data_IF_609638937739
#
_entry.id   IF_609638937739
#
_cell.length_a   1.000
_cell.length_b   1.000
_cell.length_c   1.000
_cell.angle_alpha   90.00
_cell.angle_beta   90.00
_cell.angle_gamma   90.00
#
_symmetry.space_group_name_H-M   'P 1'
#
loop_
_entity.id
_entity.type
_entity.pdbx_description
1 polymer ?
#
# COMPACT_ATOMS: atom_id res chain seq x y z
N UNK A 1 -2.30 10.98 19.18
CA UNK A 1 -3.52 10.50 18.86
C UNK A 1 -3.29 9.32 19.32
N UNK A 2 -3.86 8.76 20.42
CA UNK A 2 -4.84 7.55 20.70
C UNK A 2 -5.83 6.76 19.89
N UNK A 3 -5.70 5.02 19.16
CA UNK A 3 -6.99 4.79 18.42
C UNK A 3 -8.13 4.95 19.36
N UNK A 4 -9.02 5.45 19.35
CA UNK A 4 -10.39 5.50 20.23
C UNK A 4 -11.12 3.90 20.56
N UNK A 5 -12.02 3.91 20.92
CA UNK A 5 -12.81 1.95 21.51
C UNK A 5 -13.35 2.14 19.77
N UNK A 6 -14.17 2.79 18.96
CA UNK A 6 -14.75 2.70 17.92
C UNK A 6 -13.88 2.29 16.74
N UNK A 7 -12.67 2.60 17.17
CA UNK A 7 -12.04 2.28 15.91
C UNK A 7 -11.04 1.09 15.88
N UNK A 8 -10.89 0.83 17.26
CA UNK A 8 -10.58 -0.75 17.26
C UNK A 8 -10.91 -1.81 17.04
N UNK A 9 -12.40 -1.79 17.06
CA UNK A 9 -13.33 -2.90 16.22
C UNK A 9 -13.70 -2.53 14.91
N UNK A 10 -12.71 -1.70 14.46
CA UNK A 10 -13.05 -1.50 12.65
C UNK A 10 -12.05 -2.42 12.08
N UNK A 11 -12.75 -3.15 10.94
CA UNK A 11 -11.68 -4.08 10.06
C UNK A 11 -11.24 -2.69 9.19
N UNK A 12 -9.45 -2.91 9.02
CA UNK A 12 -8.90 -1.98 8.32
C UNK A 12 -8.72 -2.66 6.81
N UNK A 13 -8.53 -1.11 6.60
CA UNK A 13 -8.91 -1.11 4.82
C UNK A 13 -7.47 -1.62 4.39
N UNK A 14 -7.83 -1.86 2.75
CA UNK A 14 -6.72 -2.52 2.09
C UNK A 14 -5.63 -2.06 2.56
N UNK A 15 -6.01 -0.23 2.18
CA UNK A 15 -4.60 0.99 2.16
C UNK A 15 -4.07 0.88 3.37
N UNK A 16 -5.16 0.67 4.52
CA UNK A 16 -4.34 0.90 5.73
C UNK A 16 -3.40 -0.85 6.20
N UNK A 17 -3.66 -1.56 5.62
CA UNK A 17 -2.86 -3.03 5.82
C UNK A 17 -2.04 -2.90 5.33
N UNK A 18 -1.94 -2.27 3.67
CA UNK A 18 -0.67 -1.78 3.09
C UNK A 18 0.22 -1.11 3.91
N UNK A 19 -0.31 0.41 4.69
CA UNK A 19 0.67 1.09 5.11
C UNK A 19 1.31 0.59 6.44
N UNK A 20 0.74 -0.19 7.28
CA UNK A 20 1.34 -1.19 7.96
C UNK A 20 2.07 -1.96 7.84
N UNK A 21 2.00 -3.25 6.83
CA UNK A 21 3.10 -3.85 5.86
C UNK A 21 4.12 -2.75 5.36
N UNK A 22 3.98 -2.02 4.77
CA UNK A 22 5.27 -1.21 4.44
C UNK A 22 5.82 -0.46 5.45
N UNK A 23 5.96 -0.33 6.68
CA UNK A 23 6.62 0.52 7.99
C UNK A 23 6.94 -0.73 8.69
N UNK A 24 6.81 -2.28 8.66
CA UNK A 24 7.09 -2.93 9.12
C UNK A 24 8.52 -4.31 8.60
N UNK A 25 9.57 -4.55 9.26
CA UNK A 25 10.54 -5.63 8.54
C UNK A 25 9.34 -6.72 8.37
N UNK A 26 10.00 -7.72 7.45
CA UNK A 26 9.79 -9.08 6.77
C UNK A 26 9.68 -9.95 7.96
N UNK A 27 10.82 -9.87 9.17
CA UNK A 27 10.85 -10.75 9.96
C UNK A 27 10.00 -10.42 11.13
N UNK A 28 9.32 -9.32 11.57
CA UNK A 28 7.96 -8.80 11.93
C UNK A 28 6.89 -9.64 11.78
N UNK A 29 6.58 -9.17 10.27
CA UNK A 29 4.90 -9.35 9.69
C UNK A 29 5.38 -10.73 9.69
N UNK A 30 6.40 -11.71 9.38
CA UNK A 30 5.96 -13.08 10.00
C UNK A 30 5.78 -13.58 10.89
N UNK A 31 6.54 -12.66 11.89
CA UNK A 31 5.78 -13.31 13.54
C UNK A 31 4.46 -12.93 13.86
N UNK A 32 4.05 -11.59 12.97
CA UNK A 32 2.52 -11.28 13.29
C UNK A 32 1.65 -12.02 12.62
N UNK A 33 2.02 -12.37 11.63
CA UNK A 33 1.28 -13.60 10.94
C UNK A 33 0.87 -14.75 11.84
N UNK A 34 2.30 -15.37 12.74
CA UNK A 34 1.56 -16.64 13.49
C UNK A 34 0.43 -15.88 14.67
N UNK A 35 1.21 -14.56 15.38
CA UNK A 35 0.29 -13.96 16.45
C UNK A 35 -1.20 -13.55 15.84
N UNK A 36 -1.42 -13.79 15.09
CA UNK A 36 -3.05 -13.47 13.97
C UNK A 36 -3.35 -14.59 13.52
N UNK A 37 -3.26 -15.59 14.22
CA UNK A 37 -3.27 -17.43 13.98
C UNK A 37 -3.19 -17.74 12.92
N UNK A 38 -2.39 -17.26 11.76
CA UNK A 38 -2.40 -17.62 10.55
C UNK A 38 -1.56 -18.91 10.01
N UNK A 39 -2.32 -19.64 9.67
CA UNK A 39 -1.23 -20.96 9.40
C UNK A 39 0.13 -21.00 8.86
N UNK A 40 1.31 -21.59 9.00
CA UNK A 40 2.41 -21.30 8.47
C UNK A 40 2.80 -21.80 6.87
N UNK A 41 1.80 -22.86 6.56
CA UNK A 41 2.20 -23.00 5.28
C UNK A 41 1.19 -22.23 3.70
N UNK A 42 0.28 -21.18 4.41
CA UNK A 42 0.19 -20.30 3.60
C UNK A 42 1.13 -19.09 4.02
N UNK A 43 1.74 -18.75 4.64
CA UNK A 43 3.17 -17.99 4.43
C UNK A 43 3.76 -18.94 4.05
N UNK A 44 4.34 -19.84 3.36
CA UNK A 44 5.48 -20.21 2.76
C UNK A 44 4.35 -20.24 1.48
N UNK A 45 3.26 -20.36 1.24
CA UNK A 45 2.14 -20.29 -0.33
C UNK A 45 2.44 -18.55 -0.92
N UNK A 46 2.60 -17.85 -0.01
CA UNK A 46 2.35 -16.31 -0.01
C UNK A 46 4.21 -16.38 -0.50
N UNK A 47 4.92 -16.22 0.00
CA UNK A 47 6.49 -16.62 -0.20
C UNK A 47 6.78 -17.00 -1.49
N UNK A 48 6.78 -18.04 -1.59
CA UNK A 48 6.96 -18.41 -2.84
C UNK A 48 6.27 -17.75 -4.30
N UNK A 49 4.68 -17.61 -3.91
CA UNK A 49 4.30 -16.59 -5.23
C UNK A 49 5.05 -14.90 -5.37
N UNK A 50 5.51 -14.46 -4.41
CA UNK A 50 5.71 -13.09 -3.54
C UNK A 50 6.81 -12.83 -3.18
N UNK A 51 7.85 -13.36 -3.99
CA UNK A 51 9.68 -13.19 -3.54
C UNK A 51 10.13 -11.92 -3.02
N UNK A 52 9.48 -10.76 -3.49
CA UNK A 52 9.79 -9.27 -3.13
C UNK A 52 9.42 -8.87 -1.66
N UNK A 53 10.27 -8.80 -1.30
CA UNK A 53 9.71 -8.87 0.43
C UNK A 53 8.75 -7.44 0.61
N UNK A 54 8.61 -6.71 0.12
CA UNK A 54 7.39 -5.41 -0.12
C UNK A 54 6.13 -6.26 -0.17
N UNK A 55 5.82 -6.81 -1.35
CA UNK A 55 4.74 -7.57 -2.18
C UNK A 55 4.53 -9.27 -0.98
N UNK A 56 5.43 -9.25 -0.53
CA UNK A 56 5.13 -10.80 0.66
C UNK A 56 4.24 -10.09 1.61
N UNK A 57 5.34 -8.85 2.21
CA UNK A 57 4.95 -8.46 3.56
C UNK A 57 2.89 -7.85 3.66
N UNK A 58 2.61 -7.34 2.03
CA UNK A 58 1.51 -6.66 1.70
C UNK A 58 0.51 -8.06 1.69
N UNK A 59 0.47 -8.90 1.15
CA UNK A 59 -0.31 -10.06 0.54
C UNK A 59 -0.45 -11.22 1.43
N UNK A 60 0.80 -11.14 2.97
CA UNK A 60 0.94 -11.79 4.01
C UNK A 60 -0.75 -11.01 4.84
N UNK A 61 -0.30 -9.63 4.84
CA UNK A 61 -1.13 -9.15 5.94
C UNK A 61 -2.92 -9.39 5.17
N UNK A 62 -2.74 -8.83 4.07
CA UNK A 62 -3.76 -9.02 3.08
C UNK A 62 -4.73 -10.18 3.09
N UNK A 63 -3.69 -11.21 3.16
CA UNK A 63 -4.68 -12.76 3.49
C UNK A 63 -4.68 -13.01 4.95
N UNK A 64 -4.24 -12.10 5.56
CA UNK A 64 -4.94 -12.61 7.31
C UNK A 64 -6.15 -11.82 7.27
N UNK A 65 -6.10 -10.47 6.65
CA UNK A 65 -7.33 -9.92 6.43
C UNK A 65 -8.99 -10.37 6.06
N UNK A 66 -8.57 -11.50 4.78
CA UNK A 66 -9.18 -12.13 3.96
C UNK A 66 -10.27 -13.25 5.05
N UNK A 67 -9.19 -14.54 5.83
CA UNK A 67 -9.36 -15.19 6.54
C UNK A 67 -9.91 -15.17 7.91
N UNK A 68 -9.29 -13.85 8.59
CA UNK A 68 -9.72 -13.84 9.72
C UNK A 68 -11.32 -13.78 10.24
N UNK A 69 -12.35 -14.33 10.91
CA UNK A 69 -13.77 -14.07 11.33
C UNK A 69 -13.65 -12.78 12.00
N UNK A 70 -12.94 -11.88 12.04
CA UNK A 70 -13.02 -10.70 12.61
C UNK A 70 -11.49 -9.63 12.29
N UNK A 71 -10.82 -9.49 11.46
CA UNK A 71 -9.91 -8.94 11.19
C UNK A 71 -10.35 -7.01 11.71
N UNK A 72 -9.83 -7.59 13.13
CA UNK A 72 -10.10 -5.67 13.77
C UNK A 72 -8.83 -4.72 13.86
N UNK A 73 -8.65 -3.73 14.14
CA UNK A 73 -7.09 -2.89 14.47
C UNK A 73 -6.91 -3.44 16.26
N UNK A 74 -7.83 -4.30 16.51
CA UNK A 74 -7.66 -4.27 18.54
C UNK A 74 -6.74 -6.07 18.11
N UNK A 75 -7.26 -6.68 16.98
CA UNK A 75 -6.43 -7.78 16.78
C UNK A 75 -5.44 -7.62 16.45
N UNK A 76 -4.80 -6.46 15.18
CA UNK A 76 -3.58 -5.91 15.13
C UNK A 76 -2.77 -5.46 16.24
N UNK A 77 -3.54 -4.64 16.91
CA UNK A 77 -3.00 -3.78 18.67
C UNK A 77 -2.42 -4.97 19.16
N UNK A 78 -3.39 -6.10 19.30
CA UNK A 78 -3.12 -6.90 20.00
C UNK A 78 -1.35 -7.85 19.73
N UNK A 79 -1.40 -8.18 17.92
CA UNK A 79 -0.49 -8.60 17.55
C UNK A 79 1.14 -7.94 17.76
N UNK A 80 0.77 -6.87 17.35
CA UNK A 80 1.87 -5.80 17.68
C UNK A 80 2.67 -5.64 18.74
N UNK A 81 1.30 -6.29 19.83
CA UNK A 81 2.22 -5.85 21.44
C UNK A 81 3.13 -7.18 21.78
N UNK A 82 2.20 -8.35 20.87
CA UNK A 82 3.30 -9.73 20.78
C UNK A 82 4.76 -9.57 20.41
N UNK A 83 4.33 -8.64 19.34
CA UNK A 83 6.23 -8.72 18.70
C UNK A 83 6.94 -7.44 19.25
N UNK A 84 6.95 -6.56 19.89
CA UNK A 84 7.58 -5.64 20.59
C UNK A 84 6.87 -4.64 19.64
N UNK A 85 6.14 -3.99 19.04
CA UNK A 85 6.33 -3.16 18.02
C UNK A 85 5.41 -1.90 18.81
N UNK A 86 5.99 -0.59 18.41
CA UNK A 86 5.64 0.39 19.08
C UNK A 86 3.97 1.03 18.32
N UNK A 87 2.92 0.73 19.03
CA UNK A 87 1.95 1.16 18.77
C UNK A 87 1.47 1.93 17.91
N UNK A 88 2.45 3.45 18.06
CA UNK A 88 2.25 4.03 17.12
C UNK A 88 2.50 4.05 15.64
N UNK A 89 2.86 2.85 14.84
CA UNK A 89 2.64 2.27 14.08
C UNK A 89 1.24 2.03 13.44
N UNK A 90 0.38 1.47 14.56
CA UNK A 90 -0.97 1.97 14.18
C UNK A 90 -1.58 3.03 13.84
N UNK A 91 -0.82 4.54 14.67
CA UNK A 91 -1.35 5.40 14.49
C UNK A 91 -1.05 6.13 13.15
N UNK A 92 0.27 5.92 12.82
CA UNK A 92 0.97 6.18 10.96
C UNK A 92 -0.24 5.66 10.06
N UNK A 93 -0.77 4.66 10.46
CA UNK A 93 -1.97 4.32 9.10
C UNK A 93 -2.51 5.22 8.81
N UNK A 94 -3.26 6.21 9.97
CA UNK A 94 -4.75 6.86 10.14
C UNK A 94 -3.89 8.54 9.69
N UNK A 95 -2.86 8.64 9.55
CA UNK A 95 -2.27 10.09 9.27
C UNK A 95 -2.57 10.15 7.97
N UNK A 96 -2.98 11.79 7.77
CA UNK A 96 -2.99 12.16 6.28
C UNK A 96 -1.92 12.45 5.73
N UNK A 97 -1.45 13.07 4.68
CA UNK A 97 -0.41 13.54 3.89
C UNK A 97 -0.51 15.05 3.14
N UNK A 98 -0.17 15.60 3.84
CA UNK A 98 -0.03 16.96 3.08
C UNK A 98 0.80 16.77 2.00
N UNK A 99 0.60 17.76 0.82
CA UNK A 99 1.61 17.82 -0.47
C UNK A 99 2.54 19.15 -0.36
N UNK A 100 4.09 18.47 0.06
CA UNK A 100 4.72 19.79 0.28
C UNK A 100 5.38 20.32 -0.73
N UNK A 101 5.29 21.84 -0.13
CA UNK A 101 5.66 23.19 -1.28
C UNK A 101 6.46 22.28 -2.27
N UNK A 102 6.18 22.33 -3.20
CA UNK A 102 6.74 21.73 -4.86
C UNK A 102 6.62 22.85 -5.78
N UNK A 103 7.64 22.50 -7.43
CA UNK A 103 7.18 23.40 -8.34
C UNK A 103 6.17 22.85 -9.09
N UNK A 104 4.96 22.11 -8.85
CA UNK A 104 3.81 21.99 -9.95
C UNK A 104 3.22 23.06 -9.29
N UNK A 105 2.41 23.64 -10.19
CA UNK A 105 0.99 24.48 -9.84
C UNK A 105 0.27 23.79 -9.43
N UNK A 106 -0.61 24.73 -8.70
CA UNK A 106 -2.00 23.78 -7.87
C UNK A 106 -3.01 23.78 -8.70
N UNK A 107 -2.76 24.83 -9.94
CA UNK A 107 -3.98 24.71 -10.51
C UNK A 107 -3.87 23.07 -11.49
N UNK A 108 -2.27 22.62 -11.99
CA UNK A 108 -2.16 21.48 -12.09
C UNK A 108 -2.47 19.87 -10.90
N UNK A 109 -2.17 20.25 -10.12
CA UNK A 109 -2.61 19.61 -9.15
C UNK A 109 -4.63 18.89 -9.51
N UNK A 110 -4.98 19.70 -9.48
CA UNK A 110 -6.10 19.84 -9.69
C UNK A 110 -6.75 19.08 -10.81
N UNK A 111 -6.22 19.18 -11.57
CA UNK A 111 -5.81 18.70 -13.32
C UNK A 111 -6.36 17.01 -13.12
N UNK A 112 -7.27 16.17 -13.89
CA UNK A 112 -6.82 14.56 -14.00
C UNK A 112 -5.96 14.57 -14.89
N UNK A 113 -4.61 13.98 -14.57
CA UNK A 113 -3.55 13.86 -15.40
C UNK A 113 -3.80 12.26 -16.65
N UNK A 114 -3.01 13.40 -17.60
CA UNK A 114 -2.92 12.43 -18.97
C UNK A 114 -2.31 11.41 -19.05
N UNK A 115 -2.40 10.39 -19.98
CA UNK A 115 -1.78 9.40 -20.39
C UNK A 115 -0.02 9.06 -20.36
N UNK A 116 0.34 10.45 -20.91
CA UNK A 116 1.61 10.93 -21.22
C UNK A 116 2.62 10.87 -19.70
N UNK A 117 1.71 11.47 -18.67
CA UNK A 117 2.14 11.37 -17.56
C UNK A 117 2.12 10.65 -16.47
N UNK A 118 1.35 9.46 -17.03
CA UNK A 118 1.37 8.04 -16.56
C UNK A 118 2.61 7.26 -17.38
N UNK A 119 2.73 7.08 -18.03
CA UNK A 119 3.80 6.72 -18.98
C UNK A 119 4.75 6.86 -18.63
N UNK A 120 5.41 8.03 -18.37
CA UNK A 120 6.09 8.39 -17.55
C UNK A 120 6.46 8.40 -15.63
N UNK A 121 5.53 8.00 -15.26
CA UNK A 121 5.98 7.51 -14.02
C UNK A 121 5.68 6.24 -13.45
N UNK A 122 5.44 5.05 -14.81
CA UNK A 122 5.78 3.85 -14.86
C UNK A 122 6.89 3.16 -14.58
N UNK A 123 7.54 3.78 -15.74
CA UNK A 123 8.92 3.57 -15.51
C UNK A 123 9.85 3.66 -14.41
N UNK A 124 9.69 4.42 -13.20
CA UNK A 124 10.24 5.40 -12.05
C UNK A 124 9.17 4.54 -10.50
N UNK A 125 8.82 3.40 -10.49
CA UNK A 125 8.43 2.90 -9.34
C UNK A 125 9.03 1.89 -8.69
N UNK A 126 9.13 0.86 -9.54
CA UNK A 126 9.95 -0.22 -9.41
C UNK A 126 8.99 -0.93 -8.24
N UNK A 127 9.72 -1.57 -7.50
CA UNK A 127 9.30 -2.62 -6.31
C UNK A 127 7.97 -1.83 -5.39
N UNK A 128 7.48 -0.95 -5.50
CA UNK A 128 6.61 0.18 -4.57
C UNK A 128 4.98 -0.19 -5.46
N UNK A 129 5.29 -0.85 -6.53
CA UNK A 129 4.44 -0.66 -7.86
C UNK A 129 2.62 -1.22 -6.56
N UNK A 130 2.94 -2.22 -6.17
CA UNK A 130 1.62 -2.68 -5.00
C UNK A 130 1.34 -1.62 -4.56
N UNK A 131 2.35 -1.44 -3.62
CA UNK A 131 1.93 0.12 -2.53
C UNK A 131 1.04 0.79 -3.09
N UNK A 132 1.83 1.51 -4.18
CA UNK A 132 1.29 2.35 -5.01
C UNK A 132 -0.39 2.45 -5.15
N UNK A 133 -0.67 1.06 -5.89
CA UNK A 133 -1.99 0.70 -6.19
C UNK A 133 -2.46 0.47 -4.94
N UNK A 134 -2.48 0.05 -4.20
CA UNK A 134 -2.78 0.51 -2.45
C UNK A 134 -3.37 1.93 -2.13
N UNK A 135 -2.27 2.61 -2.34
CA UNK A 135 -2.57 4.11 -1.93
C UNK A 135 -3.32 5.15 -3.05
N UNK A 136 -3.45 4.66 -4.11
CA UNK A 136 -4.66 4.62 -5.44
C UNK A 136 -5.92 4.28 -5.07
N UNK A 137 -6.32 3.29 -3.89
CA UNK A 137 -7.22 2.96 -3.62
C UNK A 137 -8.13 1.31 -4.39
N UNK A 138 -6.78 0.61 -5.12
CA UNK A 138 -7.18 -0.81 -5.63
C UNK A 138 -6.95 -1.32 -4.48
N UNK A 139 -8.18 -2.62 -4.44
CA UNK A 139 -8.15 -3.47 -3.67
C UNK A 139 -7.01 -4.85 -3.35
N UNK A 140 -6.56 -5.37 -2.58
CA UNK A 140 -5.49 -6.48 -2.54
C UNK A 140 -5.91 -7.39 -3.61
N UNK A 141 -7.16 -7.95 -3.81
CA UNK A 141 -7.44 -8.92 -4.89
C UNK A 141 -7.63 -8.11 -6.48
N UNK A 142 -7.63 -6.69 -6.49
CA UNK A 142 -7.38 -6.71 -8.12
C UNK A 142 -5.68 -6.39 -8.03
N UNK A 143 -4.71 -6.22 -7.18
CA UNK A 143 -3.34 -5.74 -7.31
C UNK A 143 -2.79 -8.12 -7.06
N UNK A 144 -3.18 -8.37 -6.60
CA UNK A 144 -3.31 -10.07 -6.71
C UNK A 144 -3.25 -10.59 -7.93
N UNK A 145 -4.17 -9.81 -8.61
CA UNK A 145 -4.82 -10.70 -10.44
C UNK A 145 -3.38 -9.65 -11.08
N UNK A 146 -2.65 -8.45 -11.26
CA UNK A 146 -2.13 -7.64 -11.35
C UNK A 146 -0.60 -8.12 -11.78
N UNK A 147 -0.34 -8.41 -10.28
CA UNK A 147 0.95 -9.19 -9.98
C UNK A 147 0.91 -10.61 -10.55
N UNK A 148 -0.20 -11.31 -10.76
CA UNK A 148 -0.18 -12.54 -11.64
C UNK A 148 -0.33 -12.60 -12.99
N UNK A 149 -0.74 -11.50 -13.49
CA UNK A 149 -1.07 -11.42 -14.41
C UNK A 149 0.18 -10.82 -15.72
N UNK A 150 1.21 -9.99 -14.73
CA UNK A 150 2.24 -9.44 -15.39
C UNK A 150 3.69 -9.89 -13.87
N UNK A 151 3.71 -11.28 -13.88
CA UNK A 151 4.69 -11.76 -12.84
C UNK A 151 6.00 -11.07 -13.91
N UNK A 152 6.48 -10.71 -12.66
CA UNK A 152 8.14 -9.96 -12.07
C UNK A 152 8.45 -9.07 -13.31
N UNK A 153 7.04 -7.98 -14.13
CA UNK A 153 6.80 -7.12 -15.15
C UNK A 153 6.51 -6.15 -14.91
N UNK A 154 7.86 -5.45 -13.54
CA UNK A 154 7.07 -4.40 -12.34
C UNK A 154 6.51 -3.25 -13.02
N UNK A 155 7.34 -2.93 -14.37
CA UNK A 155 6.87 -1.82 -14.95
C UNK A 155 5.68 -1.75 -15.78
N UNK A 156 4.72 -3.32 -16.63
CA UNK A 156 3.87 -3.50 -16.92
C UNK A 156 2.73 -3.66 -15.59
N UNK A 157 3.19 -4.20 -14.62
CA UNK A 157 2.24 -4.05 -13.15
C UNK A 157 1.63 -2.52 -12.89
N UNK A 158 2.86 -1.83 -13.25
CA UNK A 158 2.68 0.07 -12.48
C UNK A 158 1.59 0.38 -13.80
N UNK A 159 1.74 0.00 -15.24
CA UNK A 159 1.06 0.35 -16.31
C UNK A 159 -0.49 0.37 -16.06
N UNK A 160 -0.54 -0.96 -16.05
CA UNK A 160 -1.98 -1.93 -15.40
C UNK A 160 -2.69 -1.37 -14.19
N UNK A 161 -1.45 -0.80 -13.06
CA UNK A 161 -2.48 0.17 -11.57
C UNK A 161 -2.86 0.99 -12.29
N UNK A 162 -2.06 2.15 -13.45
CA UNK A 162 -2.84 3.73 -13.54
C UNK A 162 -3.23 3.36 -14.35
N UNK A 163 -3.94 2.45 -15.51
CA UNK A 163 -4.79 2.13 -16.60
C UNK A 163 -6.07 2.02 -15.91
N UNK A 164 -6.70 0.92 -14.41
CA UNK A 164 -7.29 0.85 -13.51
C UNK A 164 -7.98 2.29 -12.64
N UNK A 165 -6.51 3.05 -12.22
CA UNK A 165 -6.88 3.95 -11.23
C UNK A 165 -7.78 4.72 -12.12
N UNK A 166 -7.04 5.71 -13.68
CA UNK A 166 -7.37 6.70 -14.46
C UNK A 166 -9.20 6.63 -14.54
N UNK A 167 -9.29 5.45 -14.83
CA UNK A 167 -10.56 5.24 -14.55
C UNK A 167 -11.55 6.13 -14.21
N UNK A 168 -11.24 6.41 -12.69
CA UNK A 168 -11.91 7.42 -11.64
C UNK A 168 -11.63 8.30 -11.85
N UNK A 169 -11.03 9.02 -12.81
CA UNK A 169 -10.80 10.41 -13.28
C UNK A 169 -10.72 11.37 -12.13
N UNK A 170 -9.73 10.74 -10.84
CA UNK A 170 -9.08 11.42 -9.63
C UNK A 170 -7.75 12.56 -9.87
N UNK A 171 -8.23 13.42 -9.69
CA UNK A 171 -7.14 14.63 -9.97
C UNK A 171 -5.80 14.33 -9.69
N UNK A 172 -4.62 14.84 -10.16
CA UNK A 172 -3.22 14.79 -9.92
C UNK A 172 -2.69 14.80 -8.48
N UNK A 173 -3.28 15.22 -7.94
CA UNK A 173 -2.84 15.50 -6.10
C UNK A 173 -3.11 14.19 -5.58
N UNK A 174 -4.36 13.45 -5.84
CA UNK A 174 -4.34 11.84 -5.25
C UNK A 174 -3.26 11.13 -5.74
N UNK A 175 -2.55 11.26 -7.03
CA UNK A 175 -1.06 10.23 -7.38
C UNK A 175 -0.11 11.52 -6.53
N UNK A 176 -0.05 12.54 -6.71
CA UNK A 176 1.10 13.67 -5.37
C UNK A 176 1.08 12.75 -3.80
N UNK A 177 -0.23 12.71 -3.59
CA UNK A 177 -0.19 12.18 -2.00
C UNK A 177 -0.10 10.55 -1.80
N UNK A 178 -0.29 9.64 -2.71
CA UNK A 178 0.00 8.21 -3.10
C UNK A 178 1.70 8.48 -3.10
N UNK A 179 2.56 8.83 -3.88
CA UNK A 179 3.99 9.07 -3.80
C UNK A 179 4.80 9.85 -2.63
N UNK A 180 3.80 10.59 -2.31
CA UNK A 180 4.46 10.65 -0.62
C UNK A 180 4.54 9.15 0.04
N UNK A 181 3.56 8.60 0.23
CA UNK A 181 3.43 7.67 0.99
C UNK A 181 4.36 6.79 0.23
N UNK A 182 4.94 6.42 -0.28
CA UNK A 182 5.99 4.98 -1.10
C UNK A 182 7.33 6.26 -1.05
N UNK A 183 7.30 7.35 -0.48
CA UNK A 183 8.51 7.80 -0.61
C UNK A 183 9.50 8.02 -2.18
N UNK A 184 8.35 8.58 -2.72
CA UNK A 184 9.25 8.53 -4.34
C UNK A 184 8.41 10.18 -4.63
N UNK A 185 8.18 10.87 -3.92
CA UNK A 185 7.76 12.24 -4.07
C UNK A 185 8.64 13.11 -5.28
N UNK A 186 10.04 12.81 -4.89
CA UNK A 186 10.68 13.28 -6.04
C UNK A 186 10.88 13.20 -7.24
N UNK A 187 10.67 11.54 -7.24
CA UNK A 187 10.24 10.90 -8.68
C UNK A 187 8.93 11.48 -9.62
N UNK A 188 7.83 12.03 -8.80
CA UNK A 188 6.68 12.63 -8.70
C UNK A 188 7.09 14.09 -9.26
N UNK A 189 7.46 14.66 -8.75
CA UNK A 189 7.81 16.22 -8.94
C UNK A 189 8.21 15.90 -10.25
N UNK A 190 9.93 15.40 -10.35
CA UNK A 190 10.24 15.50 -11.77
C UNK A 190 9.59 15.07 -13.23
N UNK A 191 8.81 13.93 -12.51
CA UNK A 191 8.08 13.88 -13.86
C UNK A 191 6.95 14.53 -14.39
N UNK A 192 6.08 15.48 -13.59
CA UNK A 192 5.72 16.15 -13.89
C UNK A 192 5.60 17.63 -14.09
N UNK A 193 6.63 17.63 -13.71
CA UNK A 193 7.38 19.40 -13.75
C UNK A 193 8.19 19.63 -15.31
N UNK A 194 7.92 18.70 -16.51
CA UNK A 194 8.77 19.09 -17.61
C UNK A 194 7.14 18.92 -18.39
#
# INVERSE_FOLDING_TARGET
MSLGELEIEQCPTDQQIGRLAAGLKQEVVKELFVHLEMPMNKWDEIEHNYPCSADLKMFAMWAWKQKAEMPTFGALKYALTKVNQDFHKLCEVFREVEIPSCSIPTDTLTCIPDESILENLSNSIGNDNMQLGLELGLKGAELQDIAFQHKTRLMEQTREIFRRWSKRRQPLSVLAKAFIRIDKFGVFTRCCSN
#
